data_IF_284156905917
#
_entry.id   IF_284156905917
#
_cell.length_a   1.000
_cell.length_b   1.000
_cell.length_c   1.000
_cell.angle_alpha   90.00
_cell.angle_beta   90.00
_cell.angle_gamma   90.00
#
_symmetry.space_group_name_H-M   'P 1'
#
loop_
_entity.id
_entity.type
_entity.pdbx_description
1 polymer ?
#
# COMPACT_ATOMS: atom_id res chain seq x y z
N UNK A 1 -25.79 -14.06 -14.38
CA UNK A 1 -25.22 -13.63 -13.02
C UNK A 1 -24.98 -12.07 -13.11
N UNK A 2 -25.80 -11.83 -11.83
CA UNK A 2 -26.35 -9.86 -11.88
C UNK A 2 -24.84 -9.61 -11.76
N UNK A 3 -24.41 -8.29 -12.27
CA UNK A 3 -23.43 -7.38 -12.15
C UNK A 3 -23.08 -7.34 -10.70
N UNK A 4 -22.37 -7.74 -10.05
CA UNK A 4 -22.11 -7.15 -8.53
C UNK A 4 -21.57 -6.10 -8.60
N UNK A 5 -21.69 -5.20 -7.66
CA UNK A 5 -21.66 -3.99 -7.29
C UNK A 5 -20.62 -4.05 -6.61
N UNK A 6 -19.25 -3.25 -6.85
CA UNK A 6 -18.37 -2.88 -6.42
C UNK A 6 -18.21 -2.28 -4.77
N UNK A 7 -17.33 -2.20 -4.42
CA UNK A 7 -17.29 -1.11 -2.96
C UNK A 7 -15.61 -0.89 -2.68
N UNK A 8 -15.11 -0.07 -2.23
CA UNK A 8 -14.29 0.50 -2.37
C UNK A 8 -14.04 1.72 -1.29
N UNK A 9 -12.75 1.57 -0.21
CA UNK A 9 -12.70 2.38 0.76
C UNK A 9 -11.23 3.11 0.63
N UNK A 10 -10.70 3.63 1.19
CA UNK A 10 -8.99 4.11 1.09
C UNK A 10 -8.98 4.72 2.63
N UNK A 11 -8.15 4.35 3.37
CA UNK A 11 -7.51 5.48 4.21
C UNK A 11 -5.91 6.29 4.30
N UNK A 12 -5.72 7.13 5.04
CA UNK A 12 -4.39 7.79 5.33
C UNK A 12 -4.45 7.33 6.69
N UNK A 13 -4.66 6.68 7.70
CA UNK A 13 -4.19 6.32 8.57
C UNK A 13 -5.52 7.15 9.99
N UNK A 14 -5.48 7.03 11.02
CA UNK A 14 -6.31 7.38 12.31
C UNK A 14 -5.73 8.50 13.07
N UNK A 15 -5.70 8.98 14.23
CA UNK A 15 -5.22 9.83 15.21
C UNK A 15 -4.71 11.28 14.77
N UNK A 16 -5.64 11.93 13.89
CA UNK A 16 -5.28 13.02 12.92
C UNK A 16 -5.57 14.36 14.33
N UNK A 17 -4.87 15.15 14.58
CA UNK A 17 -4.40 16.15 15.33
C UNK A 17 -6.32 16.95 15.59
N UNK A 18 -6.31 17.17 16.33
CA UNK A 18 -8.15 18.23 15.92
C UNK A 18 -7.93 19.13 15.44
N UNK A 19 -6.70 20.10 15.68
CA UNK A 19 -6.14 21.20 14.84
C UNK A 19 -5.88 21.52 13.61
N UNK A 20 -5.62 20.08 12.92
CA UNK A 20 -5.28 19.94 11.90
C UNK A 20 -5.13 21.27 11.03
N UNK A 21 -4.28 21.95 10.53
CA UNK A 21 -4.05 23.13 9.82
C UNK A 21 -5.16 23.26 8.07
N UNK A 22 -6.07 23.95 7.79
CA UNK A 22 -6.58 23.83 6.60
C UNK A 22 -6.25 22.81 5.50
N UNK A 23 -4.77 23.31 5.01
CA UNK A 23 -4.22 23.48 3.56
C UNK A 23 -4.11 22.28 4.35
N UNK A 24 -3.30 21.24 5.31
CA UNK A 24 -3.02 20.16 5.57
C UNK A 24 -4.56 19.12 5.34
N UNK A 25 -5.34 19.86 5.59
CA UNK A 25 -6.53 18.91 5.72
C UNK A 25 -6.68 18.72 4.10
N UNK A 26 -7.08 19.59 3.41
CA UNK A 26 -6.93 19.69 2.20
C UNK A 26 -6.43 19.11 1.32
N UNK A 27 -4.74 18.92 1.52
CA UNK A 27 -3.78 18.18 0.94
C UNK A 27 -4.05 16.95 0.98
N UNK A 28 -4.68 16.45 2.31
CA UNK A 28 -4.92 14.64 2.37
C UNK A 28 -6.31 14.43 1.88
N UNK A 29 -7.56 15.09 1.78
CA UNK A 29 -8.58 15.12 1.10
C UNK A 29 -8.06 14.66 -0.84
N UNK A 30 -7.32 15.78 -1.38
CA UNK A 30 -7.10 16.18 -2.65
C UNK A 30 -6.42 14.41 -2.62
N UNK A 31 -5.41 14.19 -1.66
CA UNK A 31 -4.43 12.82 -2.15
C UNK A 31 -5.85 11.52 -2.03
N UNK A 32 -6.90 11.60 -0.85
CA UNK A 32 -7.62 10.57 -1.23
C UNK A 32 -8.59 10.25 -2.07
N UNK A 33 -8.68 11.44 -2.57
CA UNK A 33 -9.63 11.49 -3.43
C UNK A 33 -9.31 11.15 -4.84
N UNK A 34 -7.77 11.60 -5.02
CA UNK A 34 -6.98 10.68 -6.33
C UNK A 34 -6.65 9.35 -6.53
N UNK A 35 -6.16 8.81 -5.33
CA UNK A 35 -6.74 7.48 -4.68
C UNK A 35 -7.42 6.84 -4.84
N UNK A 36 -9.08 7.48 -4.67
CA UNK A 36 -10.28 6.40 -4.58
C UNK A 36 -10.57 6.49 -6.24
N UNK A 37 -10.40 7.71 -6.70
CA UNK A 37 -10.59 8.02 -8.37
C UNK A 37 -9.65 6.94 -9.26
N UNK A 38 -8.62 6.88 -8.89
CA UNK A 38 -7.72 5.39 -9.65
C UNK A 38 -8.45 3.85 -9.46
N UNK A 39 -8.90 3.61 -8.22
CA UNK A 39 -9.58 2.72 -7.75
C UNK A 39 -10.83 2.69 -8.26
N UNK A 40 -11.87 3.36 -8.73
CA UNK A 40 -13.19 3.37 -9.28
C UNK A 40 -12.77 3.23 -10.52
N UNK A 41 -12.10 3.55 -11.23
CA UNK A 41 -11.67 4.28 -12.43
C UNK A 41 -10.79 2.58 -12.84
N UNK A 42 -10.17 1.99 -11.99
CA UNK A 42 -9.76 0.26 -12.62
C UNK A 42 -11.14 -0.37 -12.02
N UNK A 43 -11.92 -0.48 -10.95
CA UNK A 43 -13.10 -1.29 -11.15
C UNK A 43 -14.04 -0.97 -12.17
N UNK A 44 -14.32 -0.21 -12.59
CA UNK A 44 -15.09 0.30 -13.89
C UNK A 44 -14.30 -0.62 -15.03
N UNK A 45 -13.13 -0.86 -15.17
CA UNK A 45 -12.37 -1.50 -16.04
C UNK A 45 -12.02 -2.75 -15.86
N UNK A 46 -13.14 -3.18 -15.31
CA UNK A 46 -13.23 -5.03 -14.38
C UNK A 46 -11.60 -5.00 -14.03
N UNK A 47 -10.48 -4.75 -13.70
CA UNK A 47 -9.63 -4.84 -12.74
C UNK A 47 -9.75 -5.86 -11.97
N UNK A 48 -9.05 -6.69 -11.13
CA UNK A 48 -9.53 -7.66 -10.10
C UNK A 48 -9.37 -6.91 -8.24
N UNK A 49 -10.06 -7.00 -7.47
CA UNK A 49 -9.76 -6.09 -7.00
C UNK A 49 -8.25 -6.41 -5.68
N UNK A 50 -7.74 -7.64 -6.27
CA UNK A 50 -6.25 -7.30 -6.07
C UNK A 50 -5.36 -6.79 -6.30
N UNK A 51 -5.63 -6.03 -7.69
CA UNK A 51 -4.72 -5.57 -8.37
C UNK A 51 -4.61 -4.15 -8.42
N UNK A 52 -6.36 -3.78 -7.84
CA UNK A 52 -6.77 -2.34 -7.27
C UNK A 52 -6.34 -1.61 -5.93
N UNK A 53 -6.13 -2.89 -5.26
CA UNK A 53 -6.01 -2.48 -3.99
C UNK A 53 -4.33 -2.17 -3.94
N UNK A 54 -3.44 -2.87 -4.52
CA UNK A 54 -2.12 -2.40 -4.67
C UNK A 54 -2.10 -1.05 -5.17
N UNK A 55 -2.59 -0.67 -6.79
CA UNK A 55 -2.75 0.20 -7.32
C UNK A 55 -3.02 1.40 -6.56
N UNK A 56 -4.00 1.42 -5.54
CA UNK A 56 -4.51 2.62 -4.70
C UNK A 56 -3.25 2.43 -3.45
N UNK A 57 -2.36 1.62 -2.96
CA UNK A 57 -1.93 1.81 -1.92
C UNK A 57 -0.25 2.14 -2.51
N UNK A 58 -0.24 1.84 -3.81
CA UNK A 58 0.88 2.34 -4.42
C UNK A 58 1.13 3.77 -4.70
N UNK A 59 -0.06 4.69 -4.91
CA UNK A 59 -0.42 5.66 -4.75
C UNK A 59 -0.16 6.33 -3.37
N UNK A 60 -0.33 6.04 -2.54
CA UNK A 60 -0.26 6.27 -0.73
C UNK A 60 1.37 6.02 -0.97
N UNK A 61 2.01 5.05 -1.00
CA UNK A 61 3.28 5.14 -0.61
C UNK A 61 3.76 6.17 -1.61
N UNK A 62 3.61 6.74 -2.59
CA UNK A 62 4.31 7.51 -3.05
C UNK A 62 4.43 8.97 -2.77
N UNK A 63 3.44 9.11 -2.65
CA UNK A 63 3.02 10.93 -1.83
C UNK A 63 3.34 10.76 -0.46
N UNK A 64 4.01 11.80 -0.53
CA UNK A 64 4.26 11.60 1.15
C UNK A 64 3.52 12.60 2.09
N UNK A 65 2.33 12.75 1.97
CA UNK A 65 1.40 13.29 3.03
C UNK A 65 1.07 12.06 3.69
N UNK A 66 1.25 10.83 4.13
CA UNK A 66 0.75 9.93 4.52
C UNK A 66 2.09 8.82 4.74
N UNK A 67 1.81 8.47 6.62
CA UNK A 67 2.92 7.44 7.36
C UNK A 67 2.91 6.22 6.13
N UNK A 68 3.58 6.24 5.22
CA UNK A 68 3.85 5.11 3.97
C UNK A 68 4.88 5.21 3.06
N UNK A 69 5.85 4.61 2.63
CA UNK A 69 6.36 4.84 1.44
C UNK A 69 7.51 5.92 1.87
N UNK A 70 7.34 7.08 0.99
CA UNK A 70 8.17 8.15 1.22
C UNK A 70 7.98 8.99 2.16
N UNK A 71 7.00 9.09 2.73
CA UNK A 71 6.37 9.84 3.86
C UNK A 71 6.54 9.36 5.17
N UNK A 72 7.17 7.83 4.82
CA UNK A 72 7.15 7.20 6.39
C UNK A 72 8.21 7.87 7.64
N UNK A 73 7.32 7.49 8.68
CA UNK A 73 7.86 8.09 10.23
C UNK A 73 9.11 7.66 10.46
N UNK A 74 9.97 7.95 11.31
CA UNK A 74 11.14 8.00 11.26
C UNK A 74 11.81 6.80 12.59
N UNK A 75 12.41 5.97 12.66
CA UNK A 75 12.94 5.01 13.69
C UNK A 75 13.49 6.25 14.86
N UNK A 76 14.03 5.82 15.47
CA UNK A 76 14.82 6.30 16.73
C UNK A 76 16.41 6.97 16.25
N UNK A 77 16.78 6.07 14.80
CA UNK A 77 18.26 6.48 14.46
C UNK A 77 17.74 7.74 13.53
N UNK A 78 16.44 7.86 13.23
CA UNK A 78 16.34 9.03 12.09
C UNK A 78 16.08 8.30 10.55
N UNK A 79 16.27 7.27 10.71
CA UNK A 79 15.92 6.02 9.12
C UNK A 79 14.61 5.94 9.08
N UNK A 80 14.13 5.59 7.81
CA UNK A 80 12.96 4.91 7.83
C UNK A 80 12.86 3.29 7.74
N UNK A 81 12.09 2.45 8.24
CA UNK A 81 11.88 0.95 8.06
C UNK A 81 10.45 0.60 7.92
N UNK A 82 10.11 0.01 6.79
CA UNK A 82 8.71 0.28 6.53
C UNK A 82 8.75 -1.44 6.15
N UNK A 83 7.12 -1.53 6.21
CA UNK A 83 6.29 -2.58 6.34
C UNK A 83 4.93 -2.27 5.18
N UNK A 84 4.92 -3.63 4.76
CA UNK A 84 3.31 -3.79 3.90
C UNK A 84 2.62 -5.37 4.49
N UNK A 85 1.38 -5.54 3.79
CA UNK A 85 0.96 -6.70 3.96
C UNK A 85 0.00 -6.58 2.79
N UNK A 86 -0.54 -7.68 2.18
CA UNK A 86 -1.61 -7.88 1.11
C UNK A 86 -2.29 -9.19 1.00
N UNK A 87 -3.88 -9.58 0.63
CA UNK A 87 -4.58 -10.28 0.84
C UNK A 87 -5.55 -10.48 -0.01
N UNK A 88 -5.08 -11.76 -0.88
CA UNK A 88 -6.35 -12.32 -1.71
C UNK A 88 -7.62 -13.04 -0.88
N UNK A 89 -8.68 -12.66 -1.00
CA UNK A 89 -9.89 -13.19 -0.36
C UNK A 89 -10.15 -14.55 -1.28
N UNK A 90 -10.16 -14.85 -2.51
CA UNK A 90 -10.83 -15.77 -3.38
C UNK A 90 -10.16 -16.65 -2.57
N UNK A 91 -8.57 -17.37 -2.85
CA UNK A 91 -7.96 -18.39 -2.48
C UNK A 91 -7.37 -18.02 -1.04
N UNK A 92 -7.42 -16.65 -0.40
CA UNK A 92 -6.85 -16.50 1.16
C UNK A 92 -5.70 -16.64 1.03
N UNK A 93 -4.94 -16.14 -0.22
CA UNK A 93 -3.35 -15.66 -0.54
C UNK A 93 -2.92 -14.65 0.07
N UNK A 94 -1.79 -14.79 0.60
CA UNK A 94 -0.85 -13.73 1.44
C UNK A 94 -0.17 -13.50 1.36
N UNK A 95 0.66 -12.30 1.10
CA UNK A 95 2.10 -11.65 1.19
C UNK A 95 2.23 -10.76 2.13
N UNK A 96 3.52 -10.72 2.73
CA UNK A 96 3.77 -9.19 3.97
C UNK A 96 5.12 -9.27 4.26
N UNK A 97 5.96 -8.18 4.21
CA UNK A 97 6.89 -7.30 4.54
C UNK A 97 7.19 -6.63 5.54
N UNK A 98 8.30 -6.65 6.37
CA UNK A 98 9.36 -5.22 7.31
C UNK A 98 10.50 -5.33 7.03
N UNK A 99 10.59 -4.20 7.73
CA UNK A 99 12.30 -3.69 7.77
C UNK A 99 12.86 -3.35 6.29
N UNK A 100 11.85 -2.77 5.72
CA UNK A 100 12.68 -2.32 4.58
C UNK A 100 13.23 -1.15 4.31
N UNK A 101 13.99 -0.68 3.68
CA UNK A 101 14.60 -0.16 3.73
C UNK A 101 14.76 0.88 2.56
N UNK A 102 14.83 0.15 1.62
CA UNK A 102 15.55 0.43 -0.14
C UNK A 102 14.13 0.72 -1.27
N UNK A 103 13.39 -0.94 -0.62
CA UNK A 103 11.96 -0.64 -1.57
C UNK A 103 11.41 0.61 -1.26
N UNK A 104 11.02 1.00 -3.06
CA UNK A 104 9.73 2.17 -3.18
C UNK A 104 8.69 1.92 -2.63
N UNK A 105 7.97 0.48 -3.08
CA UNK A 105 6.98 0.59 -2.64
C UNK A 105 6.97 -1.19 -1.81
N UNK A 106 6.91 -1.23 -0.48
CA UNK A 106 6.27 -2.41 0.22
C UNK A 106 5.21 -2.69 0.11
N UNK A 107 4.08 -2.72 -0.75
CA UNK A 107 2.93 -3.09 -0.72
C UNK A 107 3.18 -4.17 -1.92
N UNK A 108 3.86 -3.73 -3.03
CA UNK A 108 4.32 -4.40 -4.30
C UNK A 108 5.29 -5.51 -3.82
N UNK A 109 6.51 -4.94 -2.96
CA UNK A 109 6.95 -6.18 -2.54
C UNK A 109 6.16 -7.26 -2.16
N UNK A 110 5.11 -6.85 -0.97
CA UNK A 110 4.38 -7.78 -0.44
C UNK A 110 3.56 -8.79 -1.32
N UNK A 111 2.82 -8.18 -2.53
CA UNK A 111 2.13 -8.91 -3.90
C UNK A 111 3.58 -9.88 -4.38
N UNK A 112 4.67 -9.94 -4.57
CA UNK A 112 5.67 -10.48 -5.16
C UNK A 112 5.93 -11.88 -4.42
N UNK A 113 5.74 -11.61 -2.82
CA UNK A 113 5.98 -12.62 -1.79
C UNK A 113 5.03 -13.58 -2.20
N UNK A 114 3.54 -12.81 -2.07
CA UNK A 114 2.46 -13.70 -2.01
C UNK A 114 2.26 -14.80 -3.45
N UNK A 115 3.10 -14.04 -4.51
CA UNK A 115 2.68 -14.70 -6.02
C UNK A 115 3.77 -15.25 -6.18
N UNK A 116 5.18 -15.47 -6.14
CA UNK A 116 6.17 -15.54 -6.08
C UNK A 116 7.24 -16.04 -5.15
N UNK A 117 6.76 -16.37 -3.64
CA UNK A 117 7.03 -16.86 -2.37
C UNK A 117 7.00 -18.67 -2.19
N UNK A 118 7.46 -19.03 -1.69
CA UNK A 118 6.89 -20.29 -1.38
C UNK A 118 6.07 -20.06 0.37
N UNK A 119 6.61 -18.61 0.61
CA UNK A 119 6.14 -17.96 1.82
C UNK A 119 5.53 -16.95 2.22
N UNK A 120 4.51 -16.82 3.35
CA UNK A 120 4.07 -15.49 3.01
C UNK A 120 4.52 -14.30 3.88
N UNK A 121 5.43 -14.47 4.68
CA UNK A 121 6.42 -13.29 5.47
C UNK A 121 7.94 -13.29 5.34
N UNK A 122 8.21 -12.46 4.81
CA UNK A 122 9.58 -11.65 4.48
C UNK A 122 10.15 -10.83 4.92
N UNK A 123 11.24 -10.78 5.56
CA UNK A 123 11.51 -9.88 6.63
C UNK A 123 13.06 -9.09 6.59
N UNK A 124 13.31 -7.55 6.73
CA UNK A 124 15.15 -7.33 6.58
C UNK A 124 15.77 -7.68 5.62
N UNK A 125 16.43 -8.21 5.85
CA UNK A 125 17.87 -8.24 4.68
C UNK A 125 17.28 -9.07 3.99
N UNK A 126 16.52 -10.62 4.38
CA UNK A 126 15.61 -11.58 3.36
C UNK A 126 14.57 -10.93 2.25
N UNK A 127 14.28 -9.99 2.78
CA UNK A 127 13.14 -9.28 1.57
C UNK A 127 13.61 -8.57 0.97
N UNK A 128 14.66 -7.44 0.72
CA UNK A 128 15.80 -6.91 0.49
C UNK A 128 16.41 -7.71 -0.64
N UNK A 129 16.95 -9.16 -0.36
CA UNK A 129 17.43 -9.86 -1.39
C UNK A 129 16.36 -10.01 -2.07
N UNK A 130 15.54 -10.70 -1.54
CA UNK A 130 14.13 -11.08 -2.48
C UNK A 130 13.63 -9.79 -3.46
N UNK A 131 13.91 -8.62 -3.09
CA UNK A 131 13.16 -7.61 -3.98
C UNK A 131 14.44 -6.93 -5.21
N UNK A 132 15.54 -7.62 -4.88
CA UNK A 132 16.39 -7.46 -5.84
C UNK A 132 16.66 -8.29 -7.22
N UNK A 133 15.66 -9.82 -6.68
CA UNK A 133 16.01 -11.06 -7.45
C UNK A 133 14.91 -10.42 -8.91
N UNK A 134 14.40 -9.46 -9.20
CA UNK A 134 13.78 -8.95 -10.27
C UNK A 134 12.14 -10.04 -10.59
N UNK A 135 11.55 -10.63 -10.09
CA UNK A 135 10.89 -11.68 -9.95
C UNK A 135 9.95 -11.03 -10.26
#
# INVERSE_FOLDING_TARGET
MGKGQWAIAVHGGAGVHPNLPKECQDKAKQLVTRCLQLGVDALRSSQSALDVVELIVRELEIDPIFNSGRGSALTTKGTVEMEASIMDGVGRRCGAVSGLSTVKNPVSLARLVMDKSPHSYLAFEGAEEFAKRGI
#
